data_IF_936154413077
#
_entry.id   IF_936154413077
#
_cell.length_a   1.000
_cell.length_b   1.000
_cell.length_c   1.000
_cell.angle_alpha   90.00
_cell.angle_beta   90.00
_cell.angle_gamma   90.00
#
_symmetry.space_group_name_H-M   'P 1'
#
loop_
_entity.id
_entity.type
_entity.pdbx_description
1 polymer ?
#
# COMPACT_ATOMS: atom_id res chain seq x y z
N UNK A 1 5.70 14.29 8.68
CA UNK A 1 6.97 14.80 7.33
C UNK A 1 8.00 15.63 8.20
N UNK A 2 7.69 16.48 9.31
CA UNK A 2 8.72 17.18 9.41
C UNK A 2 10.14 15.40 10.17
N UNK A 3 9.70 14.65 11.17
CA UNK A 3 10.11 13.84 11.18
C UNK A 3 11.28 12.57 10.63
N UNK A 4 10.26 12.43 8.98
CA UNK A 4 10.70 12.09 7.84
C UNK A 4 11.90 12.33 7.46
N UNK A 5 11.77 13.73 7.08
CA UNK A 5 13.23 14.42 6.82
C UNK A 5 13.94 14.61 7.56
N UNK A 6 13.88 14.56 8.65
CA UNK A 6 15.05 14.29 9.73
C UNK A 6 16.29 13.03 9.40
N UNK A 7 14.96 12.14 9.49
CA UNK A 7 15.54 10.36 9.24
C UNK A 7 15.98 10.80 8.14
N UNK A 8 15.44 10.80 7.28
CA UNK A 8 16.43 11.69 5.80
C UNK A 8 17.95 11.58 5.87
N UNK A 9 17.96 12.56 6.54
CA UNK A 9 19.46 13.29 7.19
C UNK A 9 20.25 12.50 8.06
N UNK A 10 19.72 11.33 8.80
CA UNK A 10 21.06 10.50 9.05
C UNK A 10 21.86 10.12 8.17
N UNK A 11 23.47 9.86 8.87
CA UNK A 11 24.20 9.53 8.25
C UNK A 11 24.62 7.94 7.80
N UNK A 12 23.55 7.51 8.02
CA UNK A 12 23.41 5.68 8.15
C UNK A 12 22.68 5.38 7.22
N UNK A 13 22.22 6.18 5.97
CA UNK A 13 21.89 5.92 5.13
C UNK A 13 22.80 6.28 3.52
N UNK A 14 22.97 4.97 2.98
CA UNK A 14 23.32 5.16 1.53
C UNK A 14 22.57 5.97 0.70
N UNK A 15 23.39 6.77 -0.36
CA UNK A 15 23.32 7.68 -1.28
C UNK A 15 21.79 6.66 -2.17
N UNK A 16 22.07 5.75 -2.48
CA UNK A 16 20.82 4.91 -3.06
C UNK A 16 19.45 4.80 -1.90
N UNK A 17 19.66 4.31 -1.38
CA UNK A 17 18.76 4.20 0.02
C UNK A 17 17.82 5.46 -0.16
N UNK A 18 18.71 6.53 0.25
CA UNK A 18 18.25 7.99 0.54
C UNK A 18 17.67 8.70 -0.57
N UNK A 19 18.05 8.64 -1.40
CA UNK A 19 17.08 8.63 -3.18
C UNK A 19 15.91 8.14 -3.20
N UNK A 20 15.58 6.72 -2.83
CA UNK A 20 14.39 6.34 -2.84
C UNK A 20 13.63 6.54 -1.39
N UNK A 21 13.78 6.60 -0.73
CA UNK A 21 13.63 7.20 0.86
C UNK A 21 13.06 8.46 0.85
N UNK A 22 13.57 9.48 -0.09
CA UNK A 22 13.15 10.65 -0.59
C UNK A 22 11.82 11.24 -1.37
N UNK A 23 12.63 9.54 -2.24
CA UNK A 23 10.41 9.76 -3.43
C UNK A 23 9.97 9.28 -2.78
N UNK A 24 9.92 8.18 -1.44
CA UNK A 24 9.21 8.01 -0.10
C UNK A 24 8.32 8.72 0.30
N UNK A 25 9.42 9.75 0.57
CA UNK A 25 8.49 10.57 1.85
C UNK A 25 7.70 12.03 0.72
N UNK A 26 8.63 12.28 -0.34
CA UNK A 26 7.52 13.17 -1.23
C UNK A 26 6.31 12.76 -1.77
N UNK A 27 6.49 11.43 -2.40
CA UNK A 27 4.70 10.33 -2.72
C UNK A 27 4.20 10.69 -0.92
N UNK A 28 4.72 10.24 -0.13
CA UNK A 28 3.40 10.60 1.18
C UNK A 28 3.26 12.28 1.33
N UNK A 29 4.16 13.18 1.15
CA UNK A 29 3.48 14.69 1.22
C UNK A 29 2.55 15.11 0.07
N UNK A 30 3.28 14.28 -1.31
CA UNK A 30 2.03 14.60 -2.38
C UNK A 30 0.81 14.21 -1.95
N UNK A 31 0.35 12.81 -1.48
CA UNK A 31 -0.91 12.47 -1.28
C UNK A 31 -1.67 13.26 -0.39
N UNK A 32 -1.19 13.58 0.84
CA UNK A 32 -0.84 13.52 2.01
C UNK A 32 -1.87 15.18 1.61
N UNK A 33 -1.40 16.08 0.54
CA UNK A 33 -1.52 17.86 -0.08
C UNK A 33 -2.76 17.74 -0.62
N UNK A 34 -2.76 16.54 -1.60
CA UNK A 34 -4.09 16.08 -2.41
C UNK A 34 -5.23 15.44 -1.82
N UNK A 35 -4.97 15.24 -0.43
CA UNK A 35 -5.99 15.02 0.49
C UNK A 35 -7.04 16.12 1.45
N UNK A 36 -5.62 17.23 1.56
CA UNK A 36 -5.75 17.93 2.42
C UNK A 36 -5.96 19.75 1.29
N UNK A 37 -6.49 19.10 -0.16
CA UNK A 37 -6.27 20.24 -0.99
C UNK A 37 -7.74 21.55 -0.77
N UNK A 38 -8.53 21.11 -0.16
CA UNK A 38 -9.53 21.88 0.59
C UNK A 38 -8.80 22.92 1.26
N UNK A 39 -8.38 22.96 2.47
CA UNK A 39 -7.66 23.65 3.28
C UNK A 39 -6.67 24.57 2.86
N UNK A 40 -6.13 24.32 1.73
CA UNK A 40 -4.94 25.06 0.83
C UNK A 40 -5.83 26.16 -0.04
N UNK A 41 -6.91 25.49 -0.37
CA UNK A 41 -7.67 26.59 -1.07
C UNK A 41 -8.19 27.68 0.17
N UNK A 42 -9.07 27.47 0.73
CA UNK A 42 -9.84 27.65 2.12
C UNK A 42 -8.79 28.60 2.68
N UNK A 43 -7.22 28.20 2.99
CA UNK A 43 -6.35 28.90 3.57
C UNK A 43 -5.28 29.82 2.94
N UNK A 44 -6.05 30.40 1.59
CA UNK A 44 -4.98 30.88 0.20
C UNK A 44 -3.83 30.86 0.03
N UNK A 45 -3.68 29.67 0.87
CA UNK A 45 -2.44 28.78 -0.29
C UNK A 45 -2.38 28.20 -1.56
N UNK A 46 -3.59 28.10 -2.03
CA UNK A 46 -3.80 27.85 -3.83
C UNK A 46 -4.92 28.55 -4.18
N UNK A 47 -5.12 29.10 -5.03
CA UNK A 47 -5.61 29.71 -6.33
C UNK A 47 -6.48 28.54 -7.09
N UNK A 48 -8.07 28.80 -7.18
CA UNK A 48 -8.51 28.40 -8.34
C UNK A 48 -7.97 28.72 -9.60
N UNK A 49 -7.60 29.61 -9.72
CA UNK A 49 -6.70 29.90 -11.28
C UNK A 49 -5.47 29.40 -11.21
N UNK A 50 -5.01 28.40 -10.34
CA UNK A 50 -3.54 27.92 -10.13
C UNK A 50 -3.81 26.05 -10.87
N UNK A 51 -3.29 25.64 -11.42
CA UNK A 51 -3.12 24.04 -11.90
C UNK A 51 -2.57 23.10 -10.79
N UNK A 52 -2.29 23.89 -9.19
CA UNK A 52 -2.23 22.97 -8.26
C UNK A 52 -2.15 21.31 -8.12
N UNK A 53 -3.88 21.15 -8.41
CA UNK A 53 -4.20 19.65 -8.40
C UNK A 53 -4.07 19.05 -9.81
N UNK A 54 -3.63 19.30 -10.46
CA UNK A 54 -2.95 18.81 -11.93
C UNK A 54 -1.32 18.56 -11.50
N UNK A 55 -0.65 19.35 -11.56
CA UNK A 55 0.80 18.99 -11.08
C UNK A 55 0.77 18.47 -9.92
N UNK A 56 0.45 18.18 -9.28
CA UNK A 56 0.25 17.23 -7.75
C UNK A 56 -0.21 16.06 -8.10
N UNK A 57 -1.43 15.71 -8.87
CA UNK A 57 -1.44 14.38 -9.48
C UNK A 57 -0.54 13.87 -10.40
N UNK A 58 -0.20 14.34 -11.14
CA UNK A 58 0.75 14.49 -12.10
C UNK A 58 2.19 13.55 -11.41
N UNK A 59 2.59 14.84 -10.38
CA UNK A 59 3.13 14.30 -9.66
C UNK A 59 3.75 12.78 -8.65
N UNK A 60 2.23 12.52 -8.15
CA UNK A 60 2.26 11.20 -7.68
C UNK A 60 2.34 10.75 -8.66
N UNK A 61 1.84 10.90 -10.09
CA UNK A 61 1.63 9.79 -10.98
C UNK A 61 3.42 8.76 -11.15
N UNK A 62 3.88 10.39 -11.48
CA UNK A 62 5.63 10.42 -11.35
C UNK A 62 6.41 9.29 -9.92
N UNK A 63 5.97 9.78 -9.01
CA UNK A 63 6.45 8.94 -8.39
C UNK A 63 6.20 7.73 -8.02
N UNK A 64 5.17 7.69 -8.39
CA UNK A 64 4.76 5.82 -8.17
C UNK A 64 5.46 5.33 -9.12
N UNK A 65 5.56 5.47 -10.42
CA UNK A 65 6.66 4.91 -11.44
C UNK A 65 7.57 4.96 -11.72
N UNK A 66 8.45 5.78 -10.64
CA UNK A 66 9.79 5.97 -10.48
C UNK A 66 9.93 4.94 -9.08
N UNK A 67 9.14 4.62 -8.10
CA UNK A 67 9.22 4.12 -6.99
C UNK A 67 8.69 1.93 -7.20
N UNK A 68 8.14 1.96 -8.38
CA UNK A 68 7.50 0.58 -9.07
C UNK A 68 8.75 -0.48 -8.98
N UNK A 69 10.27 -0.27 -9.64
CA UNK A 69 10.83 -1.03 -8.89
C UNK A 69 11.51 -1.57 -7.77
N UNK A 70 11.32 -0.75 -6.98
CA UNK A 70 11.96 -0.58 -5.24
C UNK A 70 11.05 -1.33 -4.29
N UNK A 71 9.27 -1.45 -4.94
CA UNK A 71 8.23 -1.61 -4.14
C UNK A 71 8.55 -2.79 -3.71
N UNK A 72 8.90 -3.95 -3.86
CA UNK A 72 9.00 -5.25 -3.51
C UNK A 72 9.87 -5.08 -2.17
N UNK A 73 11.08 -4.41 -2.18
CA UNK A 73 12.33 -4.17 -1.39
C UNK A 73 11.80 -3.01 -0.04
N UNK A 74 10.97 -2.60 -0.54
CA UNK A 74 10.54 -1.42 0.68
C UNK A 74 9.63 -1.88 1.50
N UNK A 75 8.63 -3.01 0.81
CA UNK A 75 7.92 -3.89 1.58
C UNK A 75 7.84 -4.45 2.49
N UNK A 76 9.36 -5.60 2.07
CA UNK A 76 9.79 -6.58 2.71
C UNK A 76 10.55 -6.33 3.83
N UNK A 77 11.05 -5.17 3.87
CA UNK A 77 11.98 -4.33 5.34
C UNK A 77 11.16 -4.52 6.36
N UNK A 78 9.97 -3.96 6.27
CA UNK A 78 8.80 -3.83 7.05
C UNK A 78 7.80 -4.96 6.98
N UNK A 79 8.04 -6.25 6.34
CA UNK A 79 7.36 -7.18 6.37
C UNK A 79 7.77 -8.29 7.57
N UNK A 80 6.42 -8.46 8.75
CA UNK A 80 6.47 -9.66 9.18
C UNK A 80 7.07 -11.26 8.50
N UNK A 81 7.27 -12.24 9.82
CA UNK A 81 7.32 -13.29 8.67
C UNK A 81 5.75 -14.14 8.50
N UNK A 82 6.00 -14.68 7.46
CA UNK A 82 4.74 -15.59 6.77
C UNK A 82 3.57 -16.14 8.17
N UNK A 83 4.40 -16.30 8.67
CA UNK A 83 3.72 -16.92 9.92
C UNK A 83 2.93 -16.02 10.98
N UNK A 84 3.19 -14.22 11.15
CA UNK A 84 3.30 -13.64 11.86
C UNK A 84 2.19 -12.93 10.56
N UNK A 85 2.06 -12.82 9.21
CA UNK A 85 1.37 -12.24 8.25
C UNK A 85 0.00 -13.16 8.04
N UNK A 86 0.37 -14.44 8.41
CA UNK A 86 -0.59 -15.34 8.12
C UNK A 86 -1.48 -14.82 7.04
N UNK A 87 -1.49 -14.76 5.43
CA UNK A 87 -2.01 -14.34 4.56
C UNK A 87 -1.12 -15.08 3.35
N UNK A 88 -2.20 -15.76 3.20
CA UNK A 88 -1.72 -16.53 1.12
C UNK A 88 -1.62 -15.86 0.48
N UNK A 89 -2.09 -14.84 0.39
CA UNK A 89 -1.42 -13.40 -0.86
C UNK A 89 -0.42 -12.41 -0.67
N UNK A 90 0.30 -12.84 0.75
CA UNK A 90 1.18 -12.04 1.00
C UNK A 90 2.52 -12.90 1.65
N UNK A 91 2.33 -13.91 1.07
CA UNK A 91 3.75 -15.20 1.27
C UNK A 91 4.69 -14.76 0.83
N UNK A 92 6.21 -14.56 1.46
CA UNK A 92 7.04 -14.19 0.93
C UNK A 92 8.13 -14.80 -0.33
N UNK A 93 7.34 -15.99 -1.23
CA UNK A 93 7.66 -16.94 -2.08
C UNK A 93 6.96 -16.45 -2.94
N UNK A 94 5.62 -15.52 -2.78
CA UNK A 94 5.30 -14.83 -4.06
C UNK A 94 4.58 -15.96 -4.88
N UNK A 95 4.08 -16.80 -4.37
CA UNK A 95 3.42 -18.79 -5.07
C UNK A 95 1.97 -18.12 -4.91
N UNK A 96 1.59 -17.04 -4.54
CA UNK A 96 0.09 -16.42 -4.44
C UNK A 96 -1.11 -17.58 -4.98
N UNK A 97 -1.26 -18.34 -6.21
CA UNK A 97 -2.28 -19.02 -5.78
C UNK A 97 -2.13 -20.18 -5.71
N UNK A 98 -0.97 -20.91 -5.45
CA UNK A 98 -0.70 -22.29 -4.49
C UNK A 98 -1.17 -21.93 -3.50
N UNK A 99 -0.56 -20.95 -2.76
CA UNK A 99 -0.78 -20.64 -1.12
C UNK A 99 -2.76 -20.35 -0.84
N UNK A 100 -3.48 -19.77 -2.17
CA UNK A 100 -4.71 -19.69 -2.04
C UNK A 100 -5.51 -20.59 -2.13
N UNK A 101 -4.49 -21.92 -2.97
CA UNK A 101 -5.27 -23.21 -2.91
C UNK A 101 -5.02 -24.24 -1.94
N UNK A 102 -3.87 -23.89 -1.09
CA UNK A 102 -3.61 -24.88 -0.15
C UNK A 102 -4.61 -24.04 1.30
N UNK A 103 -4.72 -22.99 1.00
CA UNK A 103 -6.06 -22.58 2.50
C UNK A 103 -7.22 -22.95 2.08
N UNK A 104 -7.61 -22.56 0.54
CA UNK A 104 -8.89 -23.22 0.28
C UNK A 104 -9.33 -24.64 1.37
N UNK A 105 -8.22 -25.51 0.78
CA UNK A 105 -8.34 -26.89 0.95
C UNK A 105 -8.06 -27.48 2.52
N UNK A 106 -7.68 -26.52 2.89
CA UNK A 106 -6.96 -26.83 4.72
C UNK A 106 -8.85 -27.32 5.01
N UNK A 107 -9.57 -26.09 4.97
CA UNK A 107 -10.88 -26.62 5.94
C UNK A 107 -11.82 -27.46 4.79
N UNK A 108 -12.22 -28.71 4.97
CA UNK A 108 -13.18 -29.64 3.89
C UNK A 108 -14.23 -29.01 3.75
N UNK A 109 -15.01 -28.39 4.49
CA UNK A 109 -15.91 -28.26 5.17
C UNK A 109 -16.32 -26.41 3.80
N UNK A 110 -15.28 -26.53 3.90
CA UNK A 110 -15.35 -24.83 2.61
C UNK A 110 -16.09 -25.55 1.05
N UNK A 111 -15.92 -27.01 0.90
CA UNK A 111 -16.43 -27.83 -0.54
C UNK A 111 -17.68 -28.69 -0.26
N UNK A 112 -17.67 -28.95 1.22
CA UNK A 112 -19.33 -29.67 1.68
C UNK A 112 -20.58 -28.82 1.46
N UNK A 113 -21.53 -28.90 1.28
CA UNK A 113 -22.59 -28.33 2.37
C UNK A 113 -22.73 -28.07 3.71
N UNK A 114 -23.44 -27.16 4.44
CA UNK A 114 -23.21 -26.28 5.68
C UNK A 114 -24.30 -27.26 6.25
N UNK A 115 -23.81 -27.88 7.47
CA UNK A 115 -25.10 -28.67 8.45
C UNK A 115 -25.87 -27.87 8.16
N UNK A 116 -26.55 -26.53 8.29
CA UNK A 116 -28.17 -26.08 8.08
C UNK A 116 -28.74 -25.82 6.52
N UNK A 117 -28.09 -26.44 5.53
CA UNK A 117 -28.30 -26.04 4.17
C UNK A 117 -29.98 -26.95 3.97
N UNK A 118 -30.57 -28.03 4.74
CA UNK A 118 -31.73 -28.06 5.04
C UNK A 118 -32.05 -27.59 5.55
N UNK A 119 -32.12 -26.87 6.47
CA UNK A 119 -33.04 -26.21 7.21
C UNK A 119 -33.68 -24.94 6.77
N UNK A 120 -33.15 -24.65 5.33
CA UNK A 120 -33.24 -23.04 4.22
C UNK A 120 -33.56 -23.75 3.00
N UNK A 121 -33.44 -25.15 2.72
CA UNK A 121 -34.01 -25.24 1.25
C UNK A 121 -35.40 -25.24 1.48
N UNK A 122 -35.97 -24.82 -0.03
CA UNK A 122 -37.71 -25.38 0.18
C UNK A 122 -37.87 -26.69 0.31
N UNK A 123 -38.89 -26.51 0.59
CA UNK A 123 -39.36 -28.38 0.90
C UNK A 123 -40.42 -28.32 -0.73
N UNK A 124 -39.85 -29.09 -1.83
CA UNK A 124 -40.41 -29.62 -2.75
C UNK A 124 -41.75 -30.40 -2.24
#
# INVERSE_FOLDING_TARGET
MLYFIKCLQEPKWKENEREVLTKLCSLYGAVTLEKRSGDLYGGGYASFDSNMNGLLHEGIIMLCKDLVDNVVALVDVLAPSDFVLNSALGMSDGEVYKHIKEWIFKDKENFERPSWWNDIRAKL
#
